data_IF_620092275708
#
_entry.id   IF_620092275708
#
_cell.length_a   1.000
_cell.length_b   1.000
_cell.length_c   1.000
_cell.angle_alpha   90.00
_cell.angle_beta   90.00
_cell.angle_gamma   90.00
#
_symmetry.space_group_name_H-M   'P 1'
#
loop_
_entity.id
_entity.type
_entity.pdbx_description
1 polymer ?
#
# COMPACT_ATOMS: atom_id res chain seq x y z
N UNK A 1 39.57 -17.32 10.69
CA UNK A 1 38.02 -18.19 10.71
C UNK A 1 38.00 -19.50 9.63
N UNK A 2 37.95 -20.40 10.36
CA UNK A 2 38.12 -21.72 10.05
C UNK A 2 37.33 -22.24 9.01
N UNK A 3 37.50 -22.93 7.64
CA UNK A 3 36.91 -23.02 6.86
C UNK A 3 35.84 -24.47 6.96
N UNK A 4 36.43 -24.91 7.68
CA UNK A 4 34.51 -25.61 8.42
C UNK A 4 33.48 -25.00 8.84
N UNK A 5 34.14 -23.61 10.06
CA UNK A 5 33.27 -22.71 10.18
C UNK A 5 32.00 -22.35 9.00
N UNK A 6 33.38 -21.66 8.49
CA UNK A 6 32.70 -20.49 7.59
C UNK A 6 31.34 -21.31 6.56
N UNK A 7 31.58 -22.58 6.02
CA UNK A 7 30.61 -23.69 5.20
C UNK A 7 29.74 -24.01 6.50
N UNK A 8 29.41 -24.09 7.86
CA UNK A 8 28.85 -24.20 8.42
C UNK A 8 27.97 -23.57 8.34
N UNK A 9 28.23 -21.83 8.78
CA UNK A 9 27.56 -20.87 8.79
C UNK A 9 27.11 -20.39 7.65
N UNK A 10 27.09 -20.47 6.47
CA UNK A 10 26.85 -20.57 4.91
C UNK A 10 25.87 -21.30 4.46
N UNK A 11 25.66 -22.76 5.45
CA UNK A 11 24.57 -23.76 5.61
C UNK A 11 23.34 -23.07 6.35
N UNK A 12 23.68 -22.49 7.13
CA UNK A 12 22.61 -22.13 8.04
C UNK A 12 21.78 -21.18 7.88
N UNK A 13 22.83 -19.82 7.19
CA UNK A 13 22.49 -18.98 6.49
C UNK A 13 21.33 -19.36 5.69
N UNK A 14 21.98 -20.31 4.26
CA UNK A 14 21.35 -20.52 3.36
C UNK A 14 19.76 -21.23 3.74
N UNK A 15 19.76 -22.17 4.51
CA UNK A 15 18.76 -22.78 5.49
C UNK A 15 17.72 -22.09 6.21
N UNK A 16 18.23 -20.97 6.88
CA UNK A 16 17.40 -19.65 7.60
C UNK A 16 16.48 -18.31 6.84
N UNK A 17 17.57 -18.60 5.92
CA UNK A 17 17.14 -17.26 4.86
C UNK A 17 17.21 -16.23 5.52
N UNK A 18 18.44 -15.88 6.41
CA UNK A 18 18.39 -14.41 7.19
C UNK A 18 18.79 -13.27 6.30
N UNK A 19 18.71 -13.78 5.57
CA UNK A 19 18.65 -12.08 4.25
C UNK A 19 17.33 -11.45 3.84
N UNK A 20 15.98 -12.16 4.54
CA UNK A 20 15.05 -11.97 4.45
C UNK A 20 14.64 -10.77 6.23
N UNK A 21 15.31 -10.93 6.76
CA UNK A 21 15.44 -10.27 8.05
C UNK A 21 15.46 -8.81 7.92
N UNK A 22 16.19 -7.81 7.18
CA UNK A 22 15.61 -6.67 6.63
C UNK A 22 14.27 -6.35 6.11
N UNK A 23 13.66 -7.00 6.41
CA UNK A 23 11.93 -6.80 5.75
C UNK A 23 11.69 -6.37 6.65
N UNK A 24 11.71 -7.23 7.66
CA UNK A 24 10.94 -7.05 9.52
C UNK A 24 11.59 -5.60 9.93
N UNK A 25 12.60 -5.39 9.85
CA UNK A 25 13.43 -3.89 9.80
C UNK A 25 12.00 -2.79 9.06
N UNK A 26 12.41 -3.12 8.15
CA UNK A 26 11.10 -2.04 6.85
C UNK A 26 10.33 -1.69 7.49
N UNK A 27 9.52 -3.30 7.93
CA UNK A 27 8.10 -2.94 8.51
C UNK A 27 8.36 -2.39 9.80
N UNK A 28 8.83 -2.18 10.60
CA UNK A 28 8.79 -1.49 12.54
C UNK A 28 10.40 -0.27 12.19
N UNK A 29 10.77 0.06 11.15
CA UNK A 29 11.52 1.34 11.13
C UNK A 29 10.52 2.43 11.03
N UNK A 30 9.44 2.44 10.38
CA UNK A 30 8.63 3.66 10.27
C UNK A 30 7.83 3.79 11.28
N UNK A 31 7.13 2.84 11.75
CA UNK A 31 6.82 2.42 13.51
C UNK A 31 7.43 3.15 14.39
N UNK A 32 8.73 3.07 14.57
CA UNK A 32 9.52 3.07 15.37
C UNK A 32 9.42 4.93 15.39
N UNK A 33 9.99 5.18 14.16
CA UNK A 33 10.28 6.48 14.23
C UNK A 33 9.11 7.18 14.04
N UNK A 34 7.97 6.92 13.90
CA UNK A 34 6.69 7.44 14.50
C UNK A 34 6.91 7.63 16.00
N UNK A 35 6.74 6.47 17.02
CA UNK A 35 6.67 6.58 17.87
C UNK A 35 7.92 6.67 19.06
N UNK A 36 8.74 7.57 18.12
CA UNK A 36 10.42 7.30 18.52
C UNK A 36 10.45 7.99 20.42
N UNK A 37 9.58 8.71 20.65
CA UNK A 37 9.89 9.05 22.27
C UNK A 37 9.10 8.43 22.96
N UNK A 38 7.94 7.28 22.54
CA UNK A 38 7.45 6.07 23.30
C UNK A 38 7.90 4.57 22.97
N UNK A 39 9.14 4.53 22.78
CA UNK A 39 9.95 3.44 22.49
C UNK A 39 9.76 2.88 23.88
N UNK A 40 9.39 1.35 24.41
CA UNK A 40 9.77 0.88 25.54
C UNK A 40 10.50 -0.05 25.22
N UNK A 41 10.76 -1.15 26.66
CA UNK A 41 11.60 -2.18 26.63
C UNK A 41 10.61 -3.41 26.03
N UNK A 42 9.85 -3.51 26.04
CA UNK A 42 8.87 -4.41 25.82
C UNK A 42 9.04 -4.31 24.25
N UNK A 43 8.96 -3.13 23.84
CA UNK A 43 8.86 -2.92 22.23
C UNK A 43 10.09 -3.79 21.30
N UNK A 44 11.28 -3.50 21.92
CA UNK A 44 12.55 -3.91 21.69
C UNK A 44 12.56 -5.68 21.73
N UNK A 45 11.90 -6.39 22.51
CA UNK A 45 11.84 -7.40 23.22
C UNK A 45 10.85 -7.84 22.16
N UNK A 46 9.75 -7.24 21.82
CA UNK A 46 9.19 -7.94 20.73
C UNK A 46 9.20 -8.14 19.44
N UNK A 47 10.50 -6.81 19.11
CA UNK A 47 10.88 -6.86 17.17
C UNK A 47 12.30 -8.11 17.88
N UNK A 48 12.37 -7.99 18.56
CA UNK A 48 13.77 -9.22 18.86
C UNK A 48 13.29 -10.33 18.29
N UNK A 49 11.67 -10.60 19.48
CA UNK A 49 10.97 -11.95 18.83
C UNK A 49 10.50 -11.67 17.71
N UNK A 50 10.42 -10.89 16.89
CA UNK A 50 9.67 -10.99 15.66
C UNK A 50 10.70 -11.73 14.76
N UNK A 51 11.96 -10.83 14.70
CA UNK A 51 13.28 -11.70 14.18
C UNK A 51 13.36 -13.27 14.31
N UNK A 52 13.74 -13.51 15.57
CA UNK A 52 13.73 -14.98 16.03
C UNK A 52 12.42 -15.52 15.19
N UNK A 53 11.17 -15.32 15.50
CA UNK A 53 10.28 -16.00 15.06
C UNK A 53 10.40 -16.48 13.17
N UNK A 54 10.66 -15.37 12.27
CA UNK A 54 11.27 -15.31 11.15
C UNK A 54 12.00 -16.10 10.94
N UNK A 55 12.71 -16.42 11.77
CA UNK A 55 14.03 -17.67 11.37
C UNK A 55 13.86 -19.10 11.82
N UNK A 56 12.86 -19.04 13.02
CA UNK A 56 12.28 -20.31 13.51
C UNK A 56 11.08 -21.08 11.96
N UNK A 57 10.67 -19.58 11.49
CA UNK A 57 9.45 -19.86 10.74
C UNK A 57 10.28 -20.40 9.32
N UNK A 58 11.40 -19.90 9.14
CA UNK A 58 12.34 -20.42 7.97
C UNK A 58 12.68 -21.82 8.39
N UNK A 59 13.33 -22.44 9.27
CA UNK A 59 13.47 -23.46 9.54
C UNK A 59 12.31 -24.24 9.47
N UNK A 60 11.36 -24.40 10.23
CA UNK A 60 10.62 -25.01 10.10
C UNK A 60 9.53 -25.65 8.92
N UNK A 61 9.89 -24.81 8.13
CA UNK A 61 9.16 -25.06 6.85
C UNK A 61 10.39 -26.09 5.82
N UNK A 62 11.61 -25.53 6.07
CA UNK A 62 12.45 -26.29 5.46
C UNK A 62 12.28 -27.98 6.05
N UNK A 63 12.38 -28.09 7.41
CA UNK A 63 12.07 -28.89 7.61
C UNK A 63 11.02 -30.10 7.35
N UNK A 64 10.02 -29.31 7.44
CA UNK A 64 8.85 -30.02 6.83
C UNK A 64 9.02 -30.38 5.25
N UNK A 65 9.04 -29.27 4.89
CA UNK A 65 9.25 -29.40 2.92
C UNK A 65 11.25 -30.23 2.46
N UNK A 66 11.32 -30.65 3.74
CA UNK A 66 12.49 -31.48 3.18
C UNK A 66 13.28 -32.32 1.89
N UNK A 67 12.14 -33.07 1.97
CA UNK A 67 12.08 -34.08 1.03
C UNK A 67 11.89 -34.06 -0.48
N UNK A 68 10.83 -32.63 -0.20
CA UNK A 68 10.51 -32.01 -1.37
C UNK A 68 11.62 -31.20 -2.13
N UNK A 69 11.84 -30.45 -1.75
CA UNK A 69 12.98 -29.56 -1.54
C UNK A 69 14.55 -29.92 -2.11
N UNK A 70 14.20 -30.94 -1.30
CA UNK A 70 16.02 -31.65 -1.36
C UNK A 70 15.85 -32.21 -3.16
N UNK A 71 14.81 -32.52 -3.20
CA UNK A 71 14.19 -33.26 -5.01
C UNK A 71 14.48 -32.10 -5.85
N UNK A 72 13.35 -31.18 -5.98
CA UNK A 72 13.43 -30.37 -6.25
C UNK A 72 14.10 -28.66 -6.57
N UNK A 73 14.60 -28.62 -5.46
CA UNK A 73 14.88 -27.10 -4.96
C UNK A 73 16.55 -26.87 -4.14
N UNK A 74 17.15 -28.17 -4.42
CA UNK A 74 18.58 -28.37 -3.53
C UNK A 74 19.23 -27.48 -2.86
N UNK A 75 19.39 -26.47 -4.16
CA UNK A 75 20.20 -25.57 -3.50
C UNK A 75 19.57 -24.38 -2.14
N UNK A 76 18.18 -24.39 -1.99
CA UNK A 76 17.05 -23.90 -0.47
C UNK A 76 17.65 -24.83 0.57
N UNK A 77 18.58 -25.83 0.51
CA UNK A 77 18.97 -26.69 1.67
C UNK A 77 20.18 -26.88 2.05
N UNK A 78 21.08 -26.22 2.86
CA UNK A 78 21.57 -26.01 3.54
C UNK A 78 22.36 -26.92 5.04
N UNK A 79 21.13 -26.90 5.23
CA UNK A 79 20.92 -28.01 6.63
C UNK A 79 20.77 -29.64 6.24
N UNK A 80 20.77 -30.87 6.84
CA UNK A 80 20.38 -32.09 6.86
C UNK A 80 19.41 -32.19 7.47
N UNK A 81 18.36 -32.77 7.33
CA UNK A 81 16.74 -32.79 8.42
C UNK A 81 17.01 -32.86 9.72
N UNK A 82 18.38 -33.95 10.57
CA UNK A 82 18.68 -33.91 11.71
C UNK A 82 19.06 -32.08 12.45
N UNK A 83 19.79 -31.82 11.09
CA UNK A 83 20.01 -30.55 11.76
C UNK A 83 19.28 -29.23 11.86
N UNK A 84 18.17 -29.31 10.54
CA UNK A 84 16.97 -28.34 10.90
C UNK A 84 16.51 -28.11 12.15
N UNK A 85 15.80 -29.83 12.06
CA UNK A 85 15.15 -30.51 13.47
C UNK A 85 15.65 -29.69 15.16
N UNK A 86 17.09 -29.78 15.21
CA UNK A 86 17.74 -29.59 15.89
C UNK A 86 17.96 -27.96 16.26
N UNK A 87 17.99 -27.03 15.04
CA UNK A 87 17.96 -25.83 14.90
C UNK A 87 16.63 -25.07 14.87
N UNK A 88 15.30 -25.43 14.54
CA UNK A 88 14.11 -25.49 14.80
C UNK A 88 13.46 -25.51 16.15
N UNK A 89 14.11 -26.45 16.98
CA UNK A 89 13.70 -26.84 18.46
C UNK A 89 14.43 -25.52 19.57
N UNK A 90 15.85 -25.27 18.95
CA UNK A 90 16.31 -24.41 19.71
C UNK A 90 15.55 -22.78 19.21
N UNK A 91 15.98 -22.63 18.09
CA UNK A 91 15.24 -21.30 17.93
C UNK A 91 13.56 -21.11 18.78
N UNK A 92 12.82 -22.22 18.32
CA UNK A 92 11.50 -22.41 18.85
C UNK A 92 11.24 -22.23 20.59
N UNK A 93 12.42 -22.64 21.35
CA UNK A 93 12.60 -22.36 22.75
C UNK A 93 13.36 -21.13 22.69
N UNK A 94 14.41 -20.39 21.69
CA UNK A 94 14.45 -19.37 21.98
C UNK A 94 13.19 -18.23 21.97
N UNK A 95 12.41 -18.15 21.25
CA UNK A 95 10.76 -17.82 21.34
C UNK A 95 10.01 -17.77 22.25
N UNK A 96 10.10 -19.08 22.55
CA UNK A 96 9.23 -18.92 23.73
C UNK A 96 9.88 -18.71 25.37
N UNK A 97 11.16 -18.22 25.11
CA UNK A 97 11.64 -17.75 26.03
C UNK A 97 11.97 -16.73 26.32
N UNK A 98 12.13 -15.65 24.99
CA UNK A 98 11.28 -14.53 24.73
C UNK A 98 9.87 -13.92 24.72
N UNK A 99 9.14 -14.75 24.38
CA UNK A 99 7.65 -14.53 24.98
C UNK A 99 7.38 -14.47 26.45
N UNK A 100 7.47 -15.46 27.18
CA UNK A 100 7.78 -15.33 28.65
C UNK A 100 8.31 -14.22 29.27
N UNK A 101 9.24 -13.52 28.63
CA UNK A 101 9.91 -12.20 29.11
C UNK A 101 8.94 -11.13 28.48
N UNK A 102 8.58 -11.28 27.22
CA UNK A 102 7.49 -10.17 26.64
C UNK A 102 6.71 -10.23 27.41
N UNK A 103 5.88 -10.98 28.23
CA UNK A 103 5.08 -11.52 29.19
C UNK A 103 5.38 -11.08 30.88
N UNK A 104 6.42 -10.89 31.23
CA UNK A 104 7.08 -10.47 32.29
C UNK A 104 7.18 -8.88 32.51
N UNK A 105 7.66 -8.46 30.51
CA UNK A 105 8.47 -6.59 30.91
C UNK A 105 6.70 -6.07 30.28
N UNK A 106 5.70 -6.40 29.51
CA UNK A 106 4.65 -6.15 28.97
C UNK A 106 3.66 -5.50 30.14
N UNK A 107 3.22 -4.15 29.53
CA UNK A 107 1.69 -3.46 30.94
C UNK A 107 0.81 -4.03 30.06
N UNK A 108 0.54 -4.90 28.71
CA UNK A 108 -0.46 -5.25 28.28
C UNK A 108 -0.21 -6.91 28.20
N UNK A 109 -1.37 -7.57 28.08
CA UNK A 109 -1.41 -9.15 27.48
C UNK A 109 -1.84 -8.95 26.01
N UNK A 110 -1.70 -7.74 25.23
CA UNK A 110 -1.38 -8.09 23.52
C UNK A 110 -0.46 -8.49 22.84
N UNK A 111 0.51 -8.13 23.84
CA UNK A 111 2.41 -8.37 23.20
C UNK A 111 2.10 -9.69 23.37
N UNK A 112 1.89 -10.45 24.55
CA UNK A 112 2.22 -11.52 24.61
C UNK A 112 1.15 -12.85 23.98
N UNK A 113 0.19 -12.22 24.23
CA UNK A 113 -1.06 -13.22 23.48
C UNK A 113 -0.46 -13.31 22.32
N UNK A 114 -0.59 -11.87 21.78
CA UNK A 114 -0.47 -11.89 20.08
C UNK A 114 1.02 -12.56 19.20
N UNK A 115 2.00 -12.36 19.83
CA UNK A 115 3.54 -13.03 20.08
C UNK A 115 3.25 -15.43 19.79
N UNK A 116 2.51 -14.98 21.03
CA UNK A 116 1.77 -16.65 20.94
C UNK A 116 0.77 -17.26 19.94
N UNK A 117 0.27 -16.21 19.45
CA UNK A 117 -0.53 -16.74 18.30
C UNK A 117 0.25 -16.92 17.06
N UNK A 118 1.17 -15.88 17.13
CA UNK A 118 1.78 -15.83 15.77
C UNK A 118 2.71 -17.37 15.08
N UNK A 119 3.27 -17.63 16.85
CA UNK A 119 4.18 -18.77 16.81
C UNK A 119 2.86 -20.29 16.98
N UNK A 120 2.05 -19.74 16.92
CA UNK A 120 1.08 -21.28 16.64
C UNK A 120 0.44 -21.14 15.43
N UNK A 121 0.64 -19.95 14.85
CA UNK A 121 0.33 -19.81 13.69
C UNK A 121 1.00 -20.39 12.65
N UNK A 122 2.55 -19.99 12.70
CA UNK A 122 3.67 -20.45 11.69
C UNK A 122 3.97 -21.73 12.18
N UNK A 123 4.00 -22.69 13.31
CA UNK A 123 4.40 -23.95 13.47
C UNK A 123 2.93 -24.44 13.00
N UNK A 124 1.56 -24.28 13.19
CA UNK A 124 0.54 -25.11 11.73
C UNK A 124 0.81 -24.63 10.22
N UNK A 125 1.28 -23.21 10.05
CA UNK A 125 1.56 -23.12 9.06
C UNK A 125 2.13 -24.37 7.23
N UNK A 126 2.91 -25.02 7.64
CA UNK A 126 3.58 -25.67 6.59
C UNK A 126 2.75 -27.56 6.38
N UNK A 127 2.21 -27.81 8.32
CA UNK A 127 2.01 -29.20 8.17
C UNK A 127 0.38 -29.55 7.83
N UNK A 128 -0.26 -27.86 8.16
CA UNK A 128 -2.09 -28.08 7.96
C UNK A 128 -2.14 -26.92 7.14
N UNK A 129 -1.87 -25.60 7.57
CA UNK A 129 -2.88 -24.63 6.84
C UNK A 129 -2.35 -24.31 5.40
N UNK A 130 -1.14 -24.66 5.17
CA UNK A 130 -0.44 -24.17 4.03
C UNK A 130 -0.66 -25.18 2.83
N UNK A 131 -1.89 -26.58 2.83
CA UNK A 131 -2.54 -27.12 1.83
C UNK A 131 -4.07 -26.47 2.12
N UNK A 132 -4.60 -25.75 2.37
CA UNK A 132 -5.90 -25.16 2.58
C UNK A 132 -5.95 -24.12 2.04
N UNK A 133 -6.99 -24.27 0.60
CA UNK A 133 -6.44 -23.07 -0.72
C UNK A 133 -7.08 -21.31 0.21
N UNK A 134 -6.33 -20.56 -0.19
CA UNK A 134 -6.78 -18.96 0.37
C UNK A 134 -6.46 -18.74 2.03
N UNK A 135 -6.77 -19.83 2.56
CA UNK A 135 -6.03 -19.95 4.46
C UNK A 135 -4.49 -19.66 4.27
N UNK A 136 -3.61 -20.62 3.45
CA UNK A 136 -2.43 -20.28 3.59
C UNK A 136 -2.03 -18.68 3.35
N UNK A 137 -2.66 -18.10 2.39
CA UNK A 137 -2.30 -16.48 1.80
C UNK A 137 -2.59 -16.10 3.18
N UNK A 138 -4.10 -15.67 3.73
CA UNK A 138 -4.28 -14.98 4.67
C UNK A 138 -3.77 -15.39 6.43
N UNK A 139 -3.34 -16.53 6.64
CA UNK A 139 -2.47 -16.89 7.52
C UNK A 139 -0.84 -15.82 7.15
N UNK A 140 -0.59 -16.46 6.06
CA UNK A 140 0.70 -15.77 5.88
C UNK A 140 1.19 -14.39 6.46
N UNK A 141 -0.19 -13.33 6.25
CA UNK A 141 -0.36 -12.23 5.67
C UNK A 141 -0.52 -11.70 7.69
N UNK A 142 -1.41 -12.76 8.19
CA UNK A 142 -1.76 -12.59 9.42
C UNK A 142 -0.31 -12.45 10.27
N UNK A 143 0.55 -13.11 10.32
CA UNK A 143 1.71 -13.59 11.10
C UNK A 143 2.78 -12.55 10.49
N UNK A 144 2.72 -12.32 9.46
CA UNK A 144 4.04 -11.29 8.53
C UNK A 144 3.67 -9.56 9.00
N UNK A 145 2.45 -9.42 8.67
CA UNK A 145 2.10 -8.17 8.32
C UNK A 145 1.20 -7.81 9.39
N UNK A 146 -0.24 -8.60 9.76
CA UNK A 146 -0.87 -7.48 10.46
C UNK A 146 -1.03 -7.93 11.93
N UNK A 147 -0.74 -9.22 12.25
CA UNK A 147 -0.51 -8.98 13.75
C UNK A 147 0.87 -8.02 14.34
N UNK A 148 1.99 -8.05 13.64
CA UNK A 148 3.42 -7.38 14.42
C UNK A 148 2.71 -5.54 14.21
N UNK A 149 2.14 -5.40 13.14
CA UNK A 149 2.04 -4.32 12.85
C UNK A 149 0.55 -3.44 13.79
N UNK A 150 -0.41 -4.45 14.10
CA UNK A 150 -1.16 -3.95 14.51
C UNK A 150 -1.16 -4.02 16.04
N UNK A 151 -0.38 -5.20 16.60
CA UNK A 151 0.07 -5.24 17.91
C UNK A 151 0.79 -3.55 18.87
N UNK A 152 1.83 -3.32 17.71
CA UNK A 152 2.74 -2.31 17.84
C UNK A 152 1.97 -1.12 18.03
N UNK A 153 1.09 -1.05 16.82
CA UNK A 153 0.47 0.76 16.85
C UNK A 153 -0.47 0.38 17.97
N UNK A 154 -1.18 -0.44 18.09
CA UNK A 154 -2.03 -0.55 19.74
C UNK A 154 -1.82 -0.04 20.58
N UNK A 155 0.07 -0.80 21.07
CA UNK A 155 0.12 -0.90 21.88
C UNK A 155 0.93 0.80 22.23
N UNK A 156 1.08 1.14 21.33
CA UNK A 156 1.08 3.39 21.63
C UNK A 156 0.58 4.22 21.15
N UNK A 157 -0.81 3.92 20.68
CA UNK A 157 -2.05 4.86 20.08
C UNK A 157 -3.53 4.15 20.56
N UNK A 158 -4.37 3.92 19.64
CA UNK A 158 -5.45 3.43 19.71
C UNK A 158 -6.03 2.38 18.61
N UNK A 159 -6.71 1.55 19.13
CA UNK A 159 -7.23 0.61 18.21
C UNK A 159 -7.81 0.63 16.87
N UNK A 160 -8.75 1.65 16.74
CA UNK A 160 -8.63 2.27 15.32
C UNK A 160 -7.31 2.71 14.56
N UNK A 161 -6.52 3.24 15.12
CA UNK A 161 -5.25 3.51 14.66
C UNK A 161 -4.29 2.50 14.03
N UNK A 162 -4.56 1.07 14.86
CA UNK A 162 -4.29 -0.13 14.56
C UNK A 162 -4.62 -0.68 13.48
N UNK A 163 -5.85 -0.82 13.57
CA UNK A 163 -6.35 -1.07 12.41
C UNK A 163 -6.45 -0.56 10.88
N UNK A 164 -6.24 0.84 10.97
CA UNK A 164 -6.16 1.98 9.86
C UNK A 164 -4.55 1.62 9.20
N UNK A 165 -3.57 1.66 10.36
CA UNK A 165 -2.13 1.20 9.76
C UNK A 165 -1.69 -0.43 9.11
N UNK A 166 -2.71 -1.37 9.84
CA UNK A 166 -2.13 -2.60 9.83
C UNK A 166 -3.17 -3.27 8.52
N UNK A 167 -4.55 -3.07 8.53
CA UNK A 167 -5.35 -3.21 7.02
C UNK A 167 -4.63 -3.46 5.84
N UNK A 168 -4.68 -2.21 5.30
CA UNK A 168 -3.94 -1.80 3.98
C UNK A 168 -2.67 -2.13 3.53
N UNK A 169 -1.68 -2.51 4.72
CA UNK A 169 -0.77 -2.70 4.17
C UNK A 169 -0.98 -4.67 4.36
N UNK A 170 -1.53 -5.25 5.15
CA UNK A 170 -1.46 -6.80 4.97
C UNK A 170 -2.30 -6.90 3.81
N UNK A 171 -3.35 -5.78 3.32
CA UNK A 171 -4.26 -6.43 2.28
C UNK A 171 -3.08 -6.05 0.82
N UNK A 172 -2.50 -5.42 0.74
CA UNK A 172 -1.47 -5.94 -0.45
C UNK A 172 -0.20 -6.87 -0.31
N UNK A 173 0.23 -7.47 0.70
CA UNK A 173 0.64 -8.34 0.77
C UNK A 173 -0.05 -9.69 0.73
N UNK A 174 -1.66 -9.47 1.11
CA UNK A 174 -2.34 -10.58 0.64
C UNK A 174 -2.40 -10.88 -0.88
N UNK A 175 -2.35 -9.70 -1.46
CA UNK A 175 -2.66 -9.47 -2.80
C UNK A 175 -1.06 -10.18 -3.62
N UNK A 176 -0.18 -9.85 -3.01
CA UNK A 176 1.54 -10.32 -3.01
C UNK A 176 1.29 -11.94 -3.31
N UNK A 177 1.00 -12.16 -1.92
CA UNK A 177 0.77 -13.57 -2.06
C UNK A 177 -0.19 -14.19 -2.61
N UNK A 178 -1.27 -14.08 -3.33
CA UNK A 178 -1.94 -14.96 -4.22
C UNK A 178 -1.02 -14.41 -5.23
N UNK A 179 -0.34 -13.13 -5.99
CA UNK A 179 0.31 -13.27 -7.46
C UNK A 179 1.62 -13.96 -7.26
N UNK A 180 1.98 -14.40 -5.81
CA UNK A 180 3.00 -15.64 -6.30
C UNK A 180 2.75 -16.55 -6.46
N UNK A 181 1.22 -17.30 -5.67
CA UNK A 181 1.02 -18.58 -5.77
C UNK A 181 0.35 -18.78 -7.80
N UNK A 182 0.42 -17.19 -8.31
CA UNK A 182 -0.10 -17.44 -9.55
C UNK A 182 1.40 -18.01 -10.51
N UNK A 183 2.65 -17.36 -9.71
CA UNK A 183 4.24 -18.21 -10.69
C UNK A 183 4.39 -18.86 -10.49
N UNK A 184 3.70 -19.73 -9.11
CA UNK A 184 4.47 -20.96 -8.85
C UNK A 184 3.41 -21.81 -9.25
N UNK A 185 2.37 -21.85 -9.95
CA UNK A 185 1.49 -22.86 -10.40
C UNK A 185 1.84 -24.34 -10.60
N UNK A 186 3.08 -24.63 -11.73
CA UNK A 186 3.55 -25.83 -11.96
C UNK A 186 4.87 -26.56 -10.56
N UNK A 187 4.67 -25.28 -9.69
CA UNK A 187 5.55 -25.99 -8.62
C UNK A 187 4.59 -26.41 -7.17
N UNK A 188 3.62 -25.83 -7.34
CA UNK A 188 2.18 -25.95 -6.30
C UNK A 188 1.40 -27.56 -6.53
N UNK A 189 1.65 -27.21 -8.57
CA UNK A 189 0.90 -28.50 -8.50
C UNK A 189 1.82 -29.98 -8.49
N UNK A 190 3.10 -29.82 -8.45
CA UNK A 190 4.29 -31.33 -8.35
C UNK A 190 3.68 -31.23 -7.08
N UNK A 191 3.62 -30.43 -6.27
CA UNK A 191 3.50 -30.99 -4.23
C UNK A 191 2.41 -31.30 -4.32
N UNK A 192 1.12 -31.47 -4.85
CA UNK A 192 -0.16 -31.43 -4.63
C UNK A 192 -0.82 -30.41 -3.72
N UNK A 193 -0.15 -29.04 -3.87
CA UNK A 193 -0.86 -27.92 -3.14
C UNK A 193 -1.84 -27.59 -3.80
N UNK A 194 -3.25 -27.26 -3.19
CA UNK A 194 -4.00 -26.76 -4.34
C UNK A 194 -4.30 -25.34 -3.89
N UNK A 195 -3.70 -24.19 -4.59
CA UNK A 195 -3.94 -22.74 -4.58
C UNK A 195 -5.23 -22.16 -5.41
N UNK A 196 -5.31 -21.42 -5.20
CA UNK A 196 -6.43 -20.02 -6.46
C UNK A 196 -6.00 -20.24 -7.24
N UNK A 197 -4.89 -20.25 -8.05
CA UNK A 197 -4.42 -20.41 -9.24
C UNK A 197 -4.53 -21.14 -10.12
N UNK A 198 -4.61 -22.60 -9.37
CA UNK A 198 -4.45 -24.13 -10.08
C UNK A 198 -6.27 -23.71 -9.68
N UNK A 199 -7.28 -23.40 -9.08
CA UNK A 199 -8.93 -23.90 -9.25
C UNK A 199 -9.13 -22.87 -10.12
N UNK A 200 -8.76 -21.64 -10.85
CA UNK A 200 -9.16 -20.96 -11.30
C UNK A 200 -7.88 -20.55 -12.56
N UNK A 201 -8.31 -20.12 -13.68
CA UNK A 201 -6.85 -19.47 -14.75
C UNK A 201 -6.80 -18.29 -14.40
N UNK A 202 -5.39 -18.07 -14.82
CA UNK A 202 -4.34 -16.64 -14.54
C UNK A 202 -5.12 -15.66 -14.51
N UNK A 203 -6.37 -15.61 -15.84
CA UNK A 203 -6.75 -14.40 -16.30
C UNK A 203 -7.84 -14.22 -15.14
N UNK A 204 -8.83 -15.58 -14.46
CA UNK A 204 -9.75 -15.11 -13.73
C UNK A 204 -9.23 -14.47 -12.23
N UNK A 205 -8.41 -15.64 -11.68
CA UNK A 205 -7.86 -14.78 -10.67
C UNK A 205 -7.51 -13.56 -10.86
N UNK A 206 -7.21 -13.07 -11.82
CA UNK A 206 -6.42 -11.42 -11.92
C UNK A 206 -7.56 -11.02 -11.92
N UNK A 207 -8.47 -11.23 -12.86
CA UNK A 207 -9.89 -9.97 -13.03
C UNK A 207 -10.88 -9.92 -11.23
N UNK A 208 -10.96 -11.18 -10.45
CA UNK A 208 -11.40 -11.34 -9.00
C UNK A 208 -10.30 -10.60 -8.00
N UNK A 209 -8.69 -10.50 -8.31
CA UNK A 209 -8.18 -9.66 -7.77
C UNK A 209 -8.70 -8.20 -7.96
N UNK A 210 -8.42 -7.82 -9.09
CA UNK A 210 -8.51 -6.44 -9.18
C UNK A 210 -10.07 -5.62 -8.95
N UNK A 211 -11.43 -6.81 -8.89
CA UNK A 211 -12.46 -6.06 -8.32
C UNK A 211 -12.30 -6.37 -6.86
N UNK A 212 -11.80 -7.17 -6.18
CA UNK A 212 -11.33 -7.61 -4.63
C UNK A 212 -10.48 -5.53 -4.52
N UNK A 213 -9.92 -5.45 -4.80
CA UNK A 213 -8.69 -3.78 -4.67
C UNK A 213 -9.77 -2.89 -4.95
N UNK A 214 -10.15 -3.16 -5.98
CA UNK A 214 -11.43 -2.15 -6.32
C UNK A 214 -12.26 -1.43 -5.15
N UNK A 215 -13.42 -2.52 -4.39
CA UNK A 215 -13.91 -2.81 -3.57
C UNK A 215 -13.50 -2.50 -2.54
N UNK A 216 -12.36 -3.18 -2.08
CA UNK A 216 -11.60 -2.28 -0.62
C UNK A 216 -11.13 -1.29 -1.09
N UNK A 217 -11.25 -0.10 -1.76
CA UNK A 217 -10.76 1.25 -2.03
C UNK A 217 -11.85 1.35 -2.13
N UNK A 218 -12.54 1.36 -2.14
CA UNK A 218 -13.88 2.20 -1.92
C UNK A 218 -14.17 2.08 -0.38
N UNK A 219 -14.60 0.60 -0.08
CA UNK A 219 -15.14 0.46 1.65
C UNK A 219 -13.53 1.15 2.45
N UNK A 220 -12.81 1.42 2.10
CA UNK A 220 -11.46 1.98 2.64
C UNK A 220 -11.60 3.46 2.85
N UNK A 221 -12.10 3.95 1.72
CA UNK A 221 -12.34 5.27 1.48
C UNK A 221 -13.94 5.50 2.35
N UNK A 222 -14.44 4.89 2.37
CA UNK A 222 -16.27 4.91 2.94
C UNK A 222 -15.98 4.76 4.85
N UNK A 223 -14.93 3.92 5.30
CA UNK A 223 -14.84 3.46 6.82
C UNK A 223 -14.12 4.84 7.13
N UNK A 224 -13.44 5.77 6.22
CA UNK A 224 -12.72 6.80 7.11
C UNK A 224 -13.94 8.38 6.63
N UNK A 225 -14.75 8.48 6.37
CA UNK A 225 -15.54 9.14 6.07
C UNK A 225 -16.72 9.03 7.39
N UNK A 226 -17.18 8.01 7.36
CA UNK A 226 -18.34 7.13 8.09
C UNK A 226 -18.36 7.55 9.69
N UNK A 227 -16.82 7.60 10.50
CA UNK A 227 -16.88 7.65 11.82
C UNK A 227 -15.90 8.69 12.55
N UNK A 228 -15.15 8.63 11.69
CA UNK A 228 -13.81 9.99 12.33
C UNK A 228 -13.48 10.53 11.70
N UNK A 229 -12.71 11.71 11.96
CA UNK A 229 -12.36 13.25 11.00
C UNK A 229 -11.61 12.44 9.98
N UNK A 230 -11.59 13.16 8.58
CA UNK A 230 -11.57 12.76 7.66
C UNK A 230 -9.87 13.24 7.02
N UNK A 231 -9.00 12.27 7.25
CA UNK A 231 -7.68 12.52 7.08
C UNK A 231 -7.43 12.67 5.41
N UNK A 232 -6.84 13.76 5.30
CA UNK A 232 -6.83 13.40 3.64
C UNK A 232 -5.91 12.77 3.31
N UNK A 233 -4.49 12.85 4.27
CA UNK A 233 -3.71 11.84 4.35
C UNK A 233 -3.83 10.28 4.10
N UNK A 234 -4.84 9.86 5.25
CA UNK A 234 -5.13 7.92 5.03
C UNK A 234 -5.78 7.72 3.98
N UNK A 235 -7.18 8.80 3.07
CA UNK A 235 -7.43 8.39 1.70
C UNK A 235 -6.75 8.18 0.60
N UNK A 236 -5.26 9.30 0.83
CA UNK A 236 -4.47 9.19 0.43
C UNK A 236 -3.55 7.77 0.27
N UNK A 237 -3.29 6.96 1.20
CA UNK A 237 -2.86 5.91 1.25
C UNK A 237 -3.52 4.94 0.88
N UNK A 238 -4.74 4.76 1.31
CA UNK A 238 -5.41 3.74 0.58
C UNK A 238 -5.82 3.48 -0.95
N UNK A 239 -5.81 4.79 -1.20
CA UNK A 239 -6.03 5.30 -2.64
C UNK A 239 -4.86 5.41 -4.00
N UNK A 240 -3.29 5.41 -3.27
CA UNK A 240 -2.37 5.04 -3.60
C UNK A 240 -1.68 3.53 -3.89
N UNK A 241 -2.29 3.26 -2.80
CA UNK A 241 -2.22 1.52 -2.42
C UNK A 241 -2.67 0.71 -3.12
N UNK A 242 -4.18 1.03 -3.40
CA UNK A 242 -5.12 0.58 -4.40
C UNK A 242 -4.41 0.70 -5.86
N UNK A 243 -4.56 1.95 -6.41
CA UNK A 243 -3.29 1.69 -7.31
C UNK A 243 -2.23 1.29 -7.75
N UNK A 244 -1.51 1.53 -7.08
CA UNK A 244 0.02 0.46 -7.03
C UNK A 244 -0.46 -1.28 -7.40
N UNK A 245 -1.72 -1.84 -6.32
CA UNK A 245 -1.99 -2.77 -6.74
C UNK A 245 -2.83 -3.60 -8.19
N UNK A 246 -3.10 -2.35 -8.53
CA UNK A 246 -4.44 -2.53 -9.72
C UNK A 246 -3.28 -2.70 -11.09
N UNK A 247 -2.20 -1.64 -10.97
CA UNK A 247 -1.35 -1.29 -12.01
C UNK A 247 0.03 -2.90 -11.92
N UNK A 248 0.12 -3.62 -10.88
CA UNK A 248 1.36 -4.20 -10.98
C UNK A 248 0.33 -5.67 -11.03
N UNK A 249 -0.88 -5.62 -11.32
CA UNK A 249 -1.16 -7.21 -11.23
C UNK A 249 -0.86 -8.21 -12.31
N UNK A 250 -1.03 -7.04 -13.77
CA UNK A 250 -0.58 -7.14 -14.88
C UNK A 250 0.75 -7.67 -15.17
N UNK A 251 1.72 -7.07 -14.62
CA UNK A 251 3.26 -6.69 -14.51
C UNK A 251 3.70 -7.88 -13.98
N UNK A 252 2.78 -8.67 -13.51
CA UNK A 252 3.77 -9.58 -12.14
C UNK A 252 4.39 -10.65 -12.62
N UNK A 253 5.61 -10.48 -12.31
CA UNK A 253 6.94 -11.38 -12.69
C UNK A 253 8.29 -11.01 -11.70
N UNK A 254 8.25 -10.20 -10.92
CA UNK A 254 9.21 -10.18 -10.20
C UNK A 254 9.22 -9.95 -8.30
N UNK A 255 10.11 -10.00 -7.66
CA UNK A 255 10.18 -9.46 -5.71
C UNK A 255 10.21 -8.03 -6.04
N UNK A 256 10.22 -7.03 -7.20
CA UNK A 256 10.30 -5.88 -6.54
C UNK A 256 8.57 -5.43 -6.62
N UNK A 257 7.32 -6.13 -6.56
CA UNK A 257 6.08 -5.81 -6.08
C UNK A 257 6.43 -5.43 -4.74
N UNK A 258 7.15 -6.35 -3.34
CA UNK A 258 7.27 -6.16 -2.14
C UNK A 258 8.30 -4.56 -1.62
N UNK A 259 9.36 -4.39 -2.52
CA UNK A 259 9.63 -3.49 -2.59
C UNK A 259 8.54 -1.98 -2.19
N UNK A 260 8.03 -1.90 -3.26
CA UNK A 260 7.41 -0.87 -3.92
C UNK A 260 5.69 -1.10 -2.52
N UNK A 261 5.98 -1.96 -2.07
CA UNK A 261 4.48 -2.02 -1.06
C UNK A 261 5.14 -1.50 -0.06
N UNK A 262 6.81 -2.29 0.50
CA UNK A 262 7.40 -1.44 1.72
C UNK A 262 7.95 0.22 1.28
N UNK A 263 7.76 0.67 0.02
CA UNK A 263 7.84 2.00 0.38
C UNK A 263 6.98 3.25 0.40
N UNK A 264 5.56 2.43 -0.05
CA UNK A 264 4.46 3.15 0.13
C UNK A 264 4.21 2.90 1.57
N UNK A 265 4.06 2.12 2.13
CA UNK A 265 4.22 1.65 3.71
C UNK A 265 5.20 2.34 4.76
N UNK A 266 6.19 2.85 4.39
CA UNK A 266 7.28 3.75 5.11
C UNK A 266 7.07 4.98 4.50
N UNK A 267 6.62 5.36 3.55
CA UNK A 267 6.29 6.85 3.07
C UNK A 267 5.36 7.21 3.98
N UNK A 268 4.37 6.49 4.03
CA UNK A 268 3.06 6.65 4.85
C UNK A 268 2.70 6.34 6.08
N UNK A 269 3.38 5.23 6.57
CA UNK A 269 3.25 5.77 7.81
C UNK A 269 4.14 7.03 8.51
N UNK A 270 5.18 7.51 7.83
CA UNK A 270 5.85 8.56 8.40
C UNK A 270 4.89 9.34 8.92
N UNK A 271 4.08 9.92 7.86
CA UNK A 271 3.29 11.36 8.05
C UNK A 271 1.65 10.69 8.38
N UNK A 272 1.72 9.28 8.67
CA UNK A 272 0.26 9.12 9.74
C UNK A 272 -0.15 9.47 10.77
N UNK A 273 1.14 9.34 11.76
CA UNK A 273 0.97 9.41 13.10
C UNK A 273 0.55 10.90 13.55
N UNK A 274 0.54 11.96 12.94
CA UNK A 274 0.74 13.49 13.19
C UNK A 274 -0.90 13.81 13.34
N UNK A 275 -2.17 12.83 13.53
CA UNK A 275 -3.17 12.78 13.82
C UNK A 275 -4.15 14.31 13.43
N UNK A 276 -3.86 15.09 13.55
CA UNK A 276 -3.94 16.58 13.62
C UNK A 276 -3.69 17.77 12.68
N UNK A 277 -2.04 17.94 12.71
CA UNK A 277 -1.65 18.69 11.51
C UNK A 277 -0.69 18.30 10.84
N UNK A 278 -0.55 17.69 9.59
CA UNK A 278 1.24 17.60 8.49
C UNK A 278 1.52 18.87 8.52
N UNK A 279 3.11 18.90 8.98
CA UNK A 279 3.63 20.03 9.02
C UNK A 279 4.25 20.35 7.16
N UNK A 280 4.66 21.06 7.06
CA UNK A 280 5.42 21.35 5.95
C UNK A 280 6.83 20.27 5.73
N UNK A 281 7.72 20.16 6.36
CA UNK A 281 8.78 19.11 6.41
C UNK A 281 8.06 18.06 6.30
N UNK A 282 6.81 17.12 6.75
CA UNK A 282 6.40 16.17 6.32
C UNK A 282 5.65 15.75 4.80
N UNK A 283 4.78 16.94 4.78
CA UNK A 283 4.61 17.35 3.29
C UNK A 283 5.85 16.82 2.42
N UNK A 284 7.03 17.57 2.44
CA UNK A 284 7.98 17.70 1.67
C UNK A 284 8.75 16.29 1.65
N UNK A 285 8.70 15.46 2.61
CA UNK A 285 9.14 14.39 2.54
C UNK A 285 8.29 13.68 1.65
N UNK A 286 7.33 13.53 2.38
CA UNK A 286 6.04 12.62 1.34
C UNK A 286 6.00 12.83 -0.70
N UNK A 287 6.27 14.19 -0.28
CA UNK A 287 6.37 14.40 -2.15
C UNK A 287 7.78 14.19 -2.42
N UNK A 288 8.82 14.30 -1.59
CA UNK A 288 10.06 13.55 -2.14
C UNK A 288 9.82 11.98 -2.51
N UNK A 289 9.17 11.72 -1.77
CA UNK A 289 9.13 10.25 -1.94
C UNK A 289 8.72 9.67 -3.04
N UNK A 290 7.27 10.09 -3.00
CA UNK A 290 5.95 10.22 -4.24
C UNK A 290 7.50 10.10 -5.81
N UNK A 291 8.41 11.31 -6.02
CA UNK A 291 9.04 11.54 -6.88
C UNK A 291 10.01 10.91 -6.45
N UNK A 292 10.89 10.51 -5.58
CA UNK A 292 11.66 9.08 -5.66
C UNK A 292 11.24 7.45 -6.02
N UNK A 293 10.52 7.41 -6.11
CA UNK A 293 9.14 6.26 -6.53
C UNK A 293 9.04 6.39 -7.91
N UNK A 294 8.83 7.36 -8.38
CA UNK A 294 8.65 8.51 -9.93
C UNK A 294 9.88 8.14 -10.67
N UNK A 295 11.25 8.25 -9.91
CA UNK A 295 12.55 8.90 -10.50
C UNK A 295 12.95 7.81 -10.36
N UNK A 296 12.85 6.78 -9.37
CA UNK A 296 13.72 5.19 -9.35
C UNK A 296 13.92 4.41 -10.55
N UNK A 297 12.70 4.99 -11.44
CA UNK A 297 12.27 4.37 -12.93
C UNK A 297 12.75 2.93 -12.33
N UNK A 298 12.25 2.23 -11.91
CA UNK A 298 12.66 1.03 -11.71
C UNK A 298 12.79 0.07 -13.28
N UNK A 299 13.72 -0.19 -14.05
CA UNK A 299 13.83 -0.25 -15.30
C UNK A 299 13.82 -1.44 -15.91
N UNK A 300 13.16 -2.51 -14.28
CA UNK A 300 12.77 -3.35 -14.83
C UNK A 300 10.58 -3.31 -14.67
N UNK A 301 10.29 -2.40 -14.26
CA UNK A 301 8.99 -2.09 -14.14
C UNK A 301 8.36 -1.86 -15.07
N UNK A 302 9.09 -1.38 -16.66
CA UNK A 302 8.18 -1.67 -17.74
C UNK A 302 9.22 -2.00 -18.90
N UNK A 303 9.63 -2.72 -19.48
CA UNK A 303 9.62 -2.37 -21.14
C UNK A 303 8.70 -2.32 -22.00
N UNK A 304 7.59 -3.07 -21.49
CA UNK A 304 6.25 -3.62 -22.62
C UNK A 304 4.73 -2.89 -22.33
N UNK A 305 4.78 -1.83 -21.31
CA UNK A 305 3.44 -1.01 -21.21
C UNK A 305 4.41 0.45 -20.75
N UNK A 306 4.71 1.46 -21.68
CA UNK A 306 5.16 2.73 -21.29
C UNK A 306 4.09 3.38 -21.03
N UNK A 307 3.12 3.34 -21.91
CA UNK A 307 1.61 4.46 -21.34
C UNK A 307 1.03 4.05 -19.88
N UNK A 308 0.92 3.04 -19.64
CA UNK A 308 0.48 2.57 -18.35
C UNK A 308 0.78 3.09 -17.31
N UNK A 309 2.34 3.25 -17.22
CA UNK A 309 3.47 3.34 -16.35
C UNK A 309 2.94 4.88 -16.26
N UNK A 310 3.46 5.66 -17.21
CA UNK A 310 2.99 7.12 -16.77
C UNK A 310 1.67 7.72 -16.81
N UNK A 311 0.95 6.90 -17.09
CA UNK A 311 -0.71 7.00 -16.36
C UNK A 311 -0.53 7.59 -15.12
N UNK A 312 0.11 5.82 -14.40
CA UNK A 312 0.33 5.73 -13.28
C UNK A 312 0.67 6.65 -11.89
N UNK A 313 2.34 6.83 -12.58
CA UNK A 313 2.83 8.09 -12.01
C UNK A 313 2.33 9.45 -11.97
N UNK A 314 1.72 9.83 -12.95
CA UNK A 314 0.33 10.74 -13.29
C UNK A 314 -0.53 11.02 -11.72
N UNK A 315 -1.25 9.93 -11.89
CA UNK A 315 -2.40 9.60 -11.09
C UNK A 315 -2.18 9.50 -9.73
N UNK A 316 -0.52 8.82 -9.27
CA UNK A 316 -0.19 8.69 -7.96
C UNK A 316 0.17 10.33 -7.69
N UNK A 317 0.97 11.35 -8.25
CA UNK A 317 1.11 12.67 -8.28
C UNK A 317 0.32 13.41 -7.97
N UNK A 318 -1.01 12.98 -8.47
CA UNK A 318 -2.59 13.93 -8.18
C UNK A 318 -3.29 12.92 -7.29
N UNK A 319 -3.30 12.29 -6.61
CA UNK A 319 -4.01 11.21 -5.45
C UNK A 319 -2.96 11.93 -4.15
N UNK A 320 -1.65 11.37 -4.36
CA UNK A 320 -0.92 11.51 -2.87
C UNK A 320 -0.64 12.81 -3.25
N UNK A 321 0.46 13.98 -3.62
CA UNK A 321 0.42 15.74 -3.74
C UNK A 321 -0.82 16.23 -3.15
N UNK A 322 -2.47 15.85 -3.65
CA UNK A 322 -3.26 16.15 -3.55
C UNK A 322 -3.50 16.03 -2.38
N UNK A 323 -4.23 14.67 -1.51
CA UNK A 323 -3.98 14.72 -0.52
C UNK A 323 -2.97 15.46 0.74
N UNK A 324 -1.71 15.30 0.42
CA UNK A 324 -0.74 15.90 1.47
C UNK A 324 -1.30 17.23 1.06
N UNK A 325 -2.11 18.12 -0.07
CA UNK A 325 -1.52 19.58 0.13
C UNK A 325 -2.88 19.84 1.10
N UNK A 326 -3.85 19.06 0.90
CA UNK A 326 -5.09 19.12 2.06
C UNK A 326 -5.14 19.23 3.60
N UNK A 327 -3.59 18.45 3.48
CA UNK A 327 -3.43 17.90 4.83
C UNK A 327 -2.51 18.98 5.29
N UNK A 328 -2.61 19.91 4.81
CA UNK A 328 -1.29 21.26 5.15
C UNK A 328 -2.54 22.63 5.70
N UNK A 329 -2.16 23.29 5.68
CA UNK A 329 -3.44 24.94 5.92
C UNK A 329 -3.79 25.59 4.71
N UNK A 330 -4.74 26.10 4.73
CA UNK A 330 -5.38 26.74 3.39
C UNK A 330 -4.08 27.50 2.60
N UNK A 331 -3.75 28.89 3.28
CA UNK A 331 -2.75 29.82 3.21
C UNK A 331 -1.76 29.07 2.63
N UNK A 332 -0.67 28.47 3.32
CA UNK A 332 0.51 27.75 2.96
C UNK A 332 0.29 27.10 1.90
N UNK A 333 -0.59 26.28 1.32
CA UNK A 333 -0.90 25.84 0.00
C UNK A 333 -0.90 27.13 -1.25
N UNK A 334 -1.50 28.51 -1.17
CA UNK A 334 -1.72 28.90 -1.81
C UNK A 334 -0.55 29.96 -2.33
N UNK A 335 0.43 29.79 -1.14
CA UNK A 335 1.85 30.25 -0.81
C UNK A 335 2.73 29.27 -2.07
N UNK A 336 2.90 27.99 -1.88
CA UNK A 336 3.32 26.62 -2.29
C UNK A 336 3.14 26.92 -3.67
N UNK A 337 1.42 26.77 -4.25
CA UNK A 337 1.23 27.24 -5.56
C UNK A 337 1.91 28.23 -6.17
N UNK A 338 1.59 29.58 -5.68
CA UNK A 338 2.16 30.81 -6.29
C UNK A 338 3.51 30.66 -6.46
N UNK A 339 4.37 30.29 -5.45
CA UNK A 339 5.95 29.84 -5.84
C UNK A 339 6.12 29.14 -6.50
N UNK A 340 5.61 27.89 -6.77
CA UNK A 340 5.57 26.76 -7.44
C UNK A 340 5.61 27.15 -9.40
N UNK A 341 4.31 28.19 -9.45
CA UNK A 341 4.10 28.79 -10.33
C UNK A 341 5.45 30.28 -11.29
N UNK A 342 5.71 30.76 -10.64
CA UNK A 342 6.56 31.63 -10.57
C UNK A 342 7.88 31.25 -11.02
N UNK A 343 8.54 30.05 -10.31
CA UNK A 343 9.78 29.69 -10.26
C UNK A 343 9.64 28.47 -11.31
N UNK A 344 8.44 27.56 -11.32
CA UNK A 344 8.44 27.05 -12.64
C UNK A 344 8.47 27.63 -14.15
N UNK A 345 8.09 28.94 -14.41
CA UNK A 345 7.16 29.88 -15.55
C UNK A 345 9.43 30.43 -15.77
N UNK A 346 9.59 31.00 -14.70
CA UNK A 346 10.99 32.39 -14.97
C UNK A 346 12.23 30.83 -14.80
N UNK A 347 12.30 30.42 -14.25
CA UNK A 347 13.69 29.73 -13.68
C UNK A 347 13.72 28.06 -14.37
N UNK A 348 12.82 28.01 -14.37
CA UNK A 348 12.36 25.78 -14.34
C UNK A 348 11.36 26.06 -15.90
N UNK A 349 11.68 26.68 -16.84
CA UNK A 349 10.13 27.01 -18.32
C UNK A 349 10.38 25.11 -18.95
N UNK A 350 10.99 24.68 -18.78
CA UNK A 350 11.71 23.36 -19.59
C UNK A 350 11.39 22.30 -18.42
N UNK A 351 11.65 22.47 -17.52
CA UNK A 351 11.09 21.15 -17.07
C UNK A 351 10.05 20.29 -17.08
N UNK A 352 10.91 19.07 -17.18
CA UNK A 352 9.90 17.75 -17.14
C UNK A 352 9.66 16.78 -16.10
N UNK A 353 8.86 16.44 -15.62
CA UNK A 353 9.07 14.91 -14.55
C UNK A 353 8.21 13.86 -15.38
N UNK A 354 8.00 13.80 -16.68
CA UNK A 354 7.55 12.20 -17.59
C UNK A 354 6.53 12.13 -16.85
N UNK A 355 5.78 13.20 -16.12
CA UNK A 355 4.01 12.77 -15.95
C UNK A 355 2.94 13.75 -16.79
N UNK A 356 3.49 14.73 -17.79
CA UNK A 356 2.90 15.55 -18.46
C UNK A 356 2.23 14.48 -19.79
N UNK A 357 1.45 15.13 -20.25
CA UNK A 357 0.25 14.72 -21.32
C UNK A 357 1.24 15.73 -22.64
N UNK A 358 1.59 14.55 -23.74
CA UNK A 358 2.41 14.95 -24.93
C UNK A 358 3.75 15.59 -24.59
N UNK A 359 4.50 14.93 -24.18
CA UNK A 359 6.10 15.74 -23.84
C UNK A 359 5.85 17.33 -23.31
N UNK A 360 4.84 18.36 -23.24
CA UNK A 360 5.05 19.27 -23.25
C UNK A 360 5.55 19.62 -21.63
N UNK A 361 6.27 20.89 -21.52
CA UNK A 361 6.88 20.86 -20.27
C UNK A 361 5.48 20.99 -18.66
N UNK A 362 6.16 20.55 -17.80
CA UNK A 362 5.22 20.75 -16.39
C UNK A 362 4.16 21.46 -16.36
N UNK A 363 4.58 23.18 -16.35
CA UNK A 363 4.04 24.14 -16.48
C UNK A 363 2.81 24.76 -17.65
N UNK A 364 3.21 23.59 -18.88
CA UNK A 364 2.21 23.92 -19.94
C UNK A 364 1.16 22.71 -19.88
N UNK A 365 1.66 22.14 -19.53
CA UNK A 365 0.28 20.73 -19.01
C UNK A 365 -0.89 21.24 -18.98
N UNK A 366 -2.13 21.02 -19.66
CA UNK A 366 -3.35 21.21 -19.62
C UNK A 366 -3.74 20.85 -18.12
N UNK A 367 -3.54 19.77 -17.79
CA UNK A 367 -4.54 19.09 -16.39
C UNK A 367 -3.38 19.66 -15.42
N UNK A 368 -2.73 19.79 -15.27
CA UNK A 368 -1.79 20.33 -14.10
C UNK A 368 -1.58 21.79 -13.99
N UNK A 369 -2.23 22.74 -15.16
CA UNK A 369 -2.70 23.98 -14.85
C UNK A 369 -3.85 24.08 -13.81
N UNK A 370 -5.11 23.01 -14.35
CA UNK A 370 -6.36 23.43 -13.92
C UNK A 370 -5.83 22.95 -12.44
N UNK A 371 -5.31 21.42 -12.23
CA UNK A 371 -5.07 20.93 -11.03
C UNK A 371 -4.64 22.35 -10.05
N UNK A 372 -3.46 23.15 -10.80
CA UNK A 372 -2.94 24.04 -9.78
C UNK A 372 -3.64 25.08 -9.14
N UNK A 373 -4.27 25.44 -10.12
CA UNK A 373 -5.79 26.64 -10.72
C UNK A 373 -6.83 26.06 -9.59
N UNK A 374 -7.15 25.24 -9.64
CA UNK A 374 -8.11 24.84 -8.63
C UNK A 374 -7.74 24.68 -7.10
N UNK A 375 -6.29 24.12 -6.85
CA UNK A 375 -5.93 23.73 -5.33
C UNK A 375 -5.73 25.59 -4.91
N UNK A 376 -4.91 26.31 -5.92
CA UNK A 376 -5.06 27.85 -5.54
C UNK A 376 -6.46 28.44 -5.27
N UNK A 377 -7.35 28.20 -5.82
CA UNK A 377 -8.54 29.37 -5.58
C UNK A 377 -9.59 28.55 -4.49
N UNK A 378 -9.21 26.87 -4.27
CA UNK A 378 -9.98 26.69 -3.01
C UNK A 378 -9.24 26.83 -1.96
N UNK A 379 -7.95 26.48 -1.88
CA UNK A 379 -7.20 27.00 -0.57
C UNK A 379 -7.37 28.69 -0.21
N UNK A 380 -7.78 29.49 -0.83
CA UNK A 380 -8.15 31.04 -1.08
C UNK A 380 -9.30 30.93 -0.15
N UNK A 381 -9.80 30.48 -0.95
CA UNK A 381 -11.61 30.47 -0.42
C UNK A 381 -11.80 30.16 0.94
N UNK A 382 -10.68 29.13 1.03
CA UNK A 382 -11.03 28.19 2.52
C UNK A 382 -10.20 29.13 3.59
N UNK A 383 -9.19 30.04 3.43
CA UNK A 383 -8.44 30.54 4.67
C UNK A 383 -8.74 30.79 5.99
N UNK A 384 -10.07 30.90 5.90
CA UNK A 384 -11.54 31.64 6.97
C UNK A 384 -12.07 30.08 7.22
N UNK A 385 -12.15 29.11 6.78
CA UNK A 385 -13.37 28.22 6.64
C UNK A 385 -12.27 27.14 7.78
N UNK A 386 -13.72 26.29 8.12
CA UNK A 386 -13.04 25.32 9.14
C UNK A 386 -12.29 24.18 7.94
N UNK A 387 -11.37 23.26 8.52
CA UNK A 387 -10.63 22.38 7.83
C UNK A 387 -11.53 21.64 7.13
N UNK A 388 -12.60 20.90 7.67
CA UNK A 388 -13.57 19.97 7.31
C UNK A 388 -14.49 20.39 6.28
N UNK A 389 -14.63 21.76 5.79
CA UNK A 389 -15.10 22.59 4.84
C UNK A 389 -13.81 22.27 3.74
N UNK A 390 -12.76 22.50 4.15
CA UNK A 390 -11.46 22.43 3.29
C UNK A 390 -11.33 21.05 2.75
N UNK A 391 -11.63 20.03 3.28
CA UNK A 391 -11.17 18.35 3.26
C UNK A 391 -11.60 18.13 2.14
N UNK A 392 -13.42 18.66 1.37
CA UNK A 392 -14.71 18.75 1.05
C UNK A 392 -14.10 18.93 -0.41
N UNK A 393 -12.60 19.25 -0.78
CA UNK A 393 -11.66 18.91 -2.11
C UNK A 393 -11.30 17.61 -2.50
N UNK A 394 -11.46 16.14 -1.58
CA UNK A 394 -11.07 15.08 -2.04
C UNK A 394 -11.28 14.69 -2.87
N UNK A 395 -12.98 14.88 -3.35
CA UNK A 395 -13.36 14.12 -4.56
C UNK A 395 -12.10 14.60 -5.60
N UNK A 396 -11.83 15.47 -6.31
CA UNK A 396 -11.12 15.93 -7.28
C UNK A 396 -9.84 15.41 -6.95
N UNK A 397 -9.48 15.31 -6.10
CA UNK A 397 -7.69 14.46 -6.11
C UNK A 397 -8.32 12.84 -6.04
N UNK A 398 -9.05 11.86 -5.60
CA UNK A 398 -9.00 10.72 -5.42
C UNK A 398 -10.16 10.31 -6.78
N UNK A 399 -11.32 10.67 -7.05
CA UNK A 399 -12.32 10.11 -8.03
C UNK A 399 -11.85 9.83 -9.69
N UNK A 400 -11.18 11.37 -10.25
CA UNK A 400 -10.86 10.86 -11.59
C UNK A 400 -9.79 9.74 -11.78
N UNK A 401 -8.19 10.00 -10.54
CA UNK A 401 -7.65 9.21 -10.54
C UNK A 401 -7.97 7.48 -10.37
N UNK A 402 -8.80 7.31 -9.19
CA UNK A 402 -9.50 6.25 -9.43
C UNK A 402 -10.23 5.47 -10.49
N UNK A 403 -11.40 6.25 -10.80
CA UNK A 403 -11.87 6.05 -12.24
C UNK A 403 -10.84 5.56 -13.49
N UNK A 404 -9.80 6.57 -13.86
CA UNK A 404 -8.67 6.17 -14.78
C UNK A 404 -7.89 4.68 -14.07
N UNK A 405 -7.58 4.56 -13.25
CA UNK A 405 -7.04 3.57 -12.50
C UNK A 405 -7.42 2.34 -13.40
N UNK A 406 -8.95 2.13 -12.33
CA UNK A 406 -9.77 0.95 -12.83
C UNK A 406 -10.19 0.68 -14.45
N UNK A 407 -10.69 1.99 -15.20
CA UNK A 407 -10.72 1.97 -16.18
C UNK A 407 -9.83 1.18 -17.41
N UNK A 408 -8.57 1.60 -16.93
CA UNK A 408 -7.46 1.38 -17.56
C UNK A 408 -6.73 -0.12 -16.90
N UNK A 409 -6.84 -0.55 -16.22
CA UNK A 409 -5.96 -1.74 -15.39
C UNK A 409 -7.59 -3.09 -16.12
N UNK A 410 -8.71 -2.83 -16.21
CA UNK A 410 -9.47 -3.64 -16.70
C UNK A 410 -9.23 -4.64 -17.84
N UNK A 411 -9.64 -5.84 -18.13
CA UNK A 411 -9.08 -6.37 -19.12
C UNK A 411 -10.03 -6.09 -20.27
N UNK A 412 -9.55 -5.71 -21.56
CA UNK A 412 -10.02 -5.46 -22.76
C UNK A 412 -11.33 -6.10 -23.26
N UNK A 413 -11.42 -7.07 -23.26
CA UNK A 413 -12.71 -8.35 -23.38
C UNK A 413 -13.49 -8.02 -22.43
N UNK A 414 -13.29 -7.48 -21.19
CA UNK A 414 -14.77 -7.28 -20.25
C UNK A 414 -14.52 -5.65 -20.43
N UNK A 415 -13.75 -5.15 -20.77
CA UNK A 415 -13.78 -3.06 -21.28
C UNK A 415 -15.19 -2.91 -21.77
N UNK A 416 -16.07 -1.93 -20.82
CA UNK A 416 -17.50 -1.44 -21.69
C UNK A 416 -17.28 0.07 -22.20
N UNK A 417 -16.72 0.19 -23.43
CA UNK A 417 -16.56 1.63 -23.45
C UNK A 417 -18.29 2.43 -23.55
N UNK A 418 -17.98 3.68 -23.32
CA UNK A 418 -19.30 4.52 -23.09
C UNK A 418 -18.88 5.85 -23.92
N UNK A 419 -18.00 6.18 -23.93
CA UNK A 419 -17.69 7.48 -24.41
C UNK A 419 -16.39 8.01 -24.94
N UNK A 420 -15.85 7.96 -26.35
CA UNK A 420 -14.44 7.68 -26.40
C UNK A 420 -13.19 6.59 -25.99
N UNK A 421 -12.77 7.03 -25.10
CA UNK A 421 -11.59 6.45 -24.74
C UNK A 421 -12.24 5.79 -22.95
N UNK A 422 -13.04 6.52 -22.59
CA UNK A 422 -14.38 6.03 -20.97
C UNK A 422 -14.87 4.99 -21.28
N UNK A 423 -14.34 4.16 -19.73
CA UNK A 423 -15.00 3.01 -19.51
C UNK A 423 -16.37 2.86 -18.37
N UNK A 424 -17.23 2.08 -18.84
CA UNK A 424 -17.77 2.11 -17.83
C UNK A 424 -17.68 1.65 -15.93
N UNK A 425 -16.71 0.68 -16.35
CA UNK A 425 -15.75 0.57 -14.78
C UNK A 425 -15.42 1.34 -14.54
N UNK A 426 -14.47 2.31 -15.25
CA UNK A 426 -14.19 3.95 -14.60
C UNK A 426 -15.02 4.42 -14.43
N UNK A 427 -15.99 4.94 -14.78
CA UNK A 427 -17.41 5.79 -14.40
C UNK A 427 -18.02 5.30 -13.31
N UNK A 428 -18.18 3.91 -12.89
CA UNK A 428 -18.61 3.78 -11.65
C UNK A 428 -17.82 3.78 -10.33
N UNK A 429 -16.32 3.75 -11.03
CA UNK A 429 -15.07 3.67 -9.65
C UNK A 429 -15.75 5.12 -9.47
N UNK A 430 -15.22 6.11 -10.49
CA UNK A 430 -15.83 7.45 -9.79
C UNK A 430 -16.94 7.57 -8.66
N UNK A 431 -18.31 6.95 -9.32
CA UNK A 431 -19.60 7.62 -8.69
C UNK A 431 -19.39 7.07 -7.21
N UNK A 432 -18.72 5.90 -7.14
CA UNK A 432 -19.07 5.19 -6.10
C UNK A 432 -17.38 5.56 -5.28
N UNK A 433 -16.65 6.32 -5.55
CA UNK A 433 -15.58 6.54 -5.11
C UNK A 433 -15.98 8.37 -4.40
N UNK A 434 -16.88 9.22 -5.35
CA UNK A 434 -17.21 10.45 -4.52
C UNK A 434 -18.68 9.94 -3.67
N UNK A 435 -18.92 9.14 -4.11
CA UNK A 435 -20.20 8.58 -3.05
C UNK A 435 -19.57 8.36 -1.32
N UNK A 436 -19.00 7.01 -1.96
CA UNK A 436 -17.85 6.88 -0.92
C UNK A 436 -17.59 8.31 0.15
N UNK A 437 -16.70 9.23 -0.42
CA UNK A 437 -16.22 10.75 0.17
C UNK A 437 -17.06 11.48 0.55
N UNK A 438 -18.44 12.02 -0.08
CA UNK A 438 -19.44 12.97 0.05
C UNK A 438 -20.86 12.56 0.40
N UNK A 439 -20.85 11.50 0.37
CA UNK A 439 -22.66 10.57 0.49
C UNK A 439 -23.55 11.32 -0.32
N UNK A 440 -22.99 11.47 -1.34
CA UNK A 440 -24.01 12.64 -2.42
C UNK A 440 -24.02 11.93 -3.43
N UNK A 441 -25.28 11.49 -4.22
CA UNK A 441 -25.49 10.96 -5.29
C UNK A 441 -25.36 12.17 -6.25
N UNK A 442 -25.86 13.16 -6.32
CA UNK A 442 -26.02 14.09 -7.12
C UNK A 442 -25.10 14.56 -7.71
N UNK A 443 -24.04 15.15 -6.30
CA UNK A 443 -22.39 15.34 -7.20
C UNK A 443 -22.00 14.48 -7.69
N UNK A 444 -21.94 12.96 -7.47
CA UNK A 444 -20.97 11.69 -7.89
C UNK A 444 -21.91 11.38 -8.90
N UNK A 445 -23.05 12.20 -9.54
CA UNK A 445 -23.63 12.37 -11.19
C UNK A 445 -22.81 12.95 -11.70
N UNK A 446 -23.16 14.53 -11.18
CA UNK A 446 -22.09 15.69 -11.85
C UNK A 446 -20.73 15.51 -12.19
N UNK A 447 -19.91 15.17 -10.97
CA UNK A 447 -18.88 14.53 -11.76
C UNK A 447 -18.39 13.56 -12.34
N UNK A 448 -18.77 12.61 -12.52
CA UNK A 448 -19.26 11.42 -13.67
C UNK A 448 -19.50 11.92 -14.93
N UNK A 449 -20.45 13.13 -14.79
CA UNK A 449 -20.63 13.40 -16.31
C UNK A 449 -19.45 14.57 -16.88
N UNK A 450 -18.74 15.63 -16.13
CA UNK A 450 -18.11 16.39 -16.01
C UNK A 450 -16.85 15.16 -16.56
N UNK A 451 -16.19 14.08 -15.90
CA UNK A 451 -14.99 13.34 -16.40
C UNK A 451 -15.35 12.55 -17.51
N UNK A 452 -16.80 12.18 -18.01
CA UNK A 452 -16.88 11.63 -19.12
C UNK A 452 -16.67 12.18 -20.45
N UNK A 453 -17.55 13.90 -20.16
CA UNK A 453 -17.77 14.37 -20.92
C UNK A 453 -16.78 15.78 -21.66
N UNK A 454 -15.83 16.02 -20.35
CA UNK A 454 -14.94 17.08 -20.08
C UNK A 454 -13.83 17.13 -20.76
N UNK A 455 -13.28 15.98 -21.76
CA UNK A 455 -12.49 15.83 -22.34
C UNK A 455 -10.99 16.09 -21.49
N UNK A 456 -9.98 17.37 -22.34
CA UNK A 456 -8.72 17.72 -21.68
C UNK A 456 -9.13 18.62 -20.28
N UNK A 457 -10.74 19.42 -20.32
CA UNK A 457 -11.04 20.18 -19.49
C UNK A 457 -11.67 19.36 -18.14
N UNK A 458 -11.77 18.32 -17.77
CA UNK A 458 -12.33 17.19 -17.23
C UNK A 458 -12.13 17.31 -16.01
N UNK A 459 -10.61 17.94 -15.11
CA UNK A 459 -10.36 18.52 -13.92
C UNK A 459 -10.97 20.12 -13.79
N UNK A 460 -10.96 20.76 -14.82
CA UNK A 460 -11.57 22.25 -14.46
C UNK A 460 -13.18 22.29 -14.44
N UNK A 461 -13.20 21.01 -15.09
CA UNK A 461 -15.38 20.88 -14.60
C UNK A 461 -15.53 19.95 -13.12
N UNK A 462 -15.03 19.27 -12.71
CA UNK A 462 -14.90 18.70 -11.63
C UNK A 462 -14.65 19.89 -10.31
N UNK A 463 -13.57 20.34 -10.70
CA UNK A 463 -12.98 21.55 -9.95
C UNK A 463 -14.19 23.00 -9.51
N UNK A 464 -14.86 22.93 -11.14
CA UNK A 464 -16.11 24.24 -10.97
C UNK A 464 -17.02 23.53 -10.28
N UNK A 465 -17.41 22.49 -10.36
CA UNK A 465 -18.72 21.56 -9.68
C UNK A 465 -18.06 21.71 -8.36
N UNK A 466 -17.11 21.52 -7.68
CA UNK A 466 -16.87 21.26 -6.08
C UNK A 466 -16.69 23.07 -5.58
N UNK A 467 -16.21 24.00 -6.36
CA UNK A 467 -16.48 25.12 -5.81
C UNK A 467 -18.05 25.49 -6.05
N UNK A 468 -19.01 25.35 -6.59
CA UNK A 468 -20.43 25.86 -6.70
C UNK A 468 -21.03 25.01 -5.72
N UNK A 469 -20.27 23.24 -5.58
CA UNK A 469 -21.22 23.24 -4.24
C UNK A 469 -21.11 23.49 -2.80
N UNK A 470 -19.42 23.98 -2.90
CA UNK A 470 -19.88 25.08 -1.48
C UNK A 470 -20.75 26.22 -1.11
N UNK A 471 -21.17 26.52 -2.10
CA UNK A 471 -21.99 27.68 -2.26
C UNK A 471 -23.48 26.90 -1.48
N UNK A 472 -23.54 26.56 -2.50
CA UNK A 472 -25.18 25.56 -2.94
C UNK A 472 -25.60 24.26 -2.01
N UNK A 473 -24.07 23.52 -1.39
CA UNK A 473 -24.57 22.65 -0.87
C UNK A 473 -25.93 21.68 -0.98
N UNK A 474 -25.34 20.71 -2.25
CA UNK A 474 -25.34 19.94 -3.14
C UNK A 474 -25.71 18.74 -2.31
N UNK A 475 -25.24 18.60 -1.10
CA UNK A 475 -25.22 17.37 -0.36
C UNK A 475 -26.62 16.77 0.37
N UNK A 476 -27.45 18.11 0.54
CA UNK A 476 -28.45 17.95 1.22
C UNK A 476 -29.66 17.92 0.13
N UNK A 477 -29.88 17.92 -0.84
CA UNK A 477 -30.62 17.51 -2.31
C UNK A 477 -30.62 15.75 -2.23
#
# INVERSE_FOLDING_TARGET
MNNKLKKKVNQFVVSSRIDGIPFIFIIFLPLCYNYWNQIYYEDIVFLSLSCVGFVYGMLINNYFDFENDYKHNPEKIGLNQKELFICTIFFGTIYICLNILLSLVSKTLDYPLNAFLIYCLVTAYTPILKRIVFIKNICTVAYMCFIPVYVFVKNHSNYSNALIISIPFSLLNLIREILLDINDIEEDKSNKITTLPILFDKTTIRNYLKIFISFFWIIGIGIRVVPFNVFPIQVGLISIISSYALHRIDIFENREFACGILYFYLTWNILLNKNEKVSLIDALIGVSIILYIICIKNYSINPNSPKIWKIFCRKIVHMGVGCLALSLEPITIAHIVTGFVIISKNLLPKMSLGIEKYNKSLIQDTGIKCWLMFLFVWSIQNINNSNEVYIKALPFFISDPAGAMVGRTTNLSKKIFIWNEKTLQGSLMIFLSVYALRKSIILAILIGFAELFGGEYDNALIGGILLINLYFNLEVM
#
